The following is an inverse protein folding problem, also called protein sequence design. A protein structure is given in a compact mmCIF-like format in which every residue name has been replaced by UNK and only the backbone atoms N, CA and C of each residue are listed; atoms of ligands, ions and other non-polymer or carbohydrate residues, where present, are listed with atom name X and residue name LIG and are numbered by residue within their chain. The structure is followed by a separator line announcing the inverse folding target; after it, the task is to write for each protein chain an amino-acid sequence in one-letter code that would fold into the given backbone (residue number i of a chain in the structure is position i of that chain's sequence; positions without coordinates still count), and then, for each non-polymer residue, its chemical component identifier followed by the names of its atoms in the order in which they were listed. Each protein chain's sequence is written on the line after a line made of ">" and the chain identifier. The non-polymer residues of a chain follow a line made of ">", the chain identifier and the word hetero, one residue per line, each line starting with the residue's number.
data_IF_154639637130
#
_entry.id   IF_154639637130
#
_cell.length_a   1.000
_cell.length_b   1.000
_cell.length_c   1.000
_cell.angle_alpha   90.00
_cell.angle_beta   90.00
_cell.angle_gamma   90.00
#
_symmetry.space_group_name_H-M   'P 1'
#
loop_
_entity.id
_entity.type
_entity.pdbx_description
1 polymer ?
#
# COMPACT_ATOMS: atom_id res chain seq x y z
N UNK A 1 -4.42 5.79 29.97
CA UNK A 1 -4.24 6.04 29.33
C UNK A 1 -3.44 5.47 28.05
N UNK A 2 -2.35 4.93 28.58
CA UNK A 2 -1.48 3.99 27.63
C UNK A 2 -2.58 2.90 27.08
N UNK A 3 -2.99 2.19 28.07
CA UNK A 3 -4.23 1.02 27.02
C UNK A 3 -4.87 1.88 25.23
N UNK A 4 -5.49 3.05 25.97
CA UNK A 4 -6.14 3.29 25.04
C UNK A 4 -5.60 3.92 23.61
N UNK A 5 -4.49 4.72 23.84
CA UNK A 5 -3.13 4.96 23.25
C UNK A 5 -2.65 4.16 22.63
N UNK A 6 -2.43 3.20 23.21
CA UNK A 6 -2.06 2.14 21.81
C UNK A 6 -3.04 1.35 21.48
N UNK A 7 -4.36 1.07 21.41
CA UNK A 7 -5.58 0.46 20.47
C UNK A 7 -5.13 1.84 19.12
N UNK A 8 -5.02 3.37 19.50
CA UNK A 8 -5.06 4.47 18.55
C UNK A 8 -3.56 3.83 17.88
N UNK A 9 -3.26 3.99 18.26
CA UNK A 9 -1.51 3.16 17.19
C UNK A 9 -2.05 1.61 16.66
N UNK A 10 -2.41 0.58 16.84
CA UNK A 10 -3.18 0.48 16.30
C UNK A 10 -3.09 -0.34 15.03
N UNK A 11 -4.69 0.81 15.45
CA UNK A 11 -5.24 0.90 14.31
C UNK A 11 -4.59 2.21 13.10
N UNK A 12 -4.04 3.35 13.28
CA UNK A 12 -3.01 4.08 12.81
C UNK A 12 -2.14 2.84 11.50
N UNK A 13 -1.35 1.62 12.32
CA UNK A 13 -0.91 1.32 11.68
C UNK A 13 -1.21 0.28 10.90
N UNK A 14 -2.38 -0.14 10.92
CA UNK A 14 -3.70 -0.93 10.06
C UNK A 14 -3.98 -0.18 8.91
N UNK A 15 -4.17 1.30 9.22
CA UNK A 15 -4.58 2.27 8.08
C UNK A 15 -3.26 2.51 7.29
N UNK A 16 -2.32 2.22 7.90
CA UNK A 16 -0.82 3.06 7.09
C UNK A 16 -0.70 1.51 6.24
N UNK A 17 -0.89 0.40 7.07
CA UNK A 17 -0.68 -1.40 5.81
C UNK A 17 -1.57 -0.86 4.95
N UNK A 18 -2.91 -0.85 4.89
CA UNK A 18 -3.42 -0.57 3.97
C UNK A 18 -3.18 0.38 2.90
N UNK A 19 -3.10 1.64 3.61
CA UNK A 19 -2.70 2.99 2.15
C UNK A 19 -0.97 2.26 2.26
N UNK A 20 -0.37 1.43 2.03
CA UNK A 20 1.00 1.21 1.54
C UNK A 20 1.13 -0.06 0.62
N UNK A 21 -0.31 -0.94 0.93
CA UNK A 21 -1.15 -1.73 -0.08
C UNK A 21 -1.83 -1.19 -1.30
N UNK A 22 -2.30 0.24 -1.02
CA UNK A 22 -3.20 0.45 -2.30
C UNK A 22 -2.31 1.55 -3.10
N UNK A 23 -0.82 1.91 -2.63
CA UNK A 23 -0.48 2.51 -3.25
C UNK A 23 1.26 1.81 -3.33
N UNK A 24 2.03 0.41 -2.90
CA UNK A 24 2.86 0.52 -3.15
C UNK A 24 3.81 0.28 -4.24
N UNK A 25 3.44 0.95 -5.64
CA UNK A 25 4.29 1.55 -6.44
C UNK A 25 4.86 2.45 -6.98
N UNK A 26 3.45 3.14 -6.36
CA UNK A 26 4.07 4.88 -6.03
C UNK A 26 4.77 5.42 -5.02
N UNK A 27 4.86 4.50 -4.06
CA UNK A 27 5.82 4.50 -2.75
C UNK A 27 7.62 4.39 -3.19
N UNK A 28 6.83 2.72 -4.10
CA UNK A 28 8.41 2.46 -4.28
C UNK A 28 9.12 3.58 -5.63
N UNK A 29 8.58 3.93 -6.12
CA UNK A 29 9.04 5.26 -7.28
C UNK A 29 9.74 6.31 -6.51
N UNK A 30 9.20 6.45 -4.75
CA UNK A 30 9.42 7.83 -4.20
C UNK A 30 10.60 7.63 -3.35
N UNK A 31 10.67 6.34 -2.79
CA UNK A 31 11.06 5.47 -1.70
C UNK A 31 12.25 4.50 -1.93
N UNK A 32 12.19 4.10 -3.19
CA UNK A 32 12.87 2.66 -3.19
C UNK A 32 14.89 2.83 -2.88
N UNK A 33 15.15 4.17 -2.92
CA UNK A 33 16.36 4.59 -2.29
C UNK A 33 16.61 3.99 -0.94
N UNK A 34 15.45 4.15 -0.52
CA UNK A 34 15.77 3.48 1.31
C UNK A 34 15.77 2.18 0.99
N UNK A 35 16.36 1.39 2.18
CA UNK A 35 16.01 0.39 3.16
C UNK A 35 14.73 0.36 3.34
N UNK A 36 14.69 -1.00 3.95
CA UNK A 36 13.02 -1.27 4.62
C UNK A 36 12.88 -0.85 5.68
N UNK A 37 14.01 -0.67 7.11
CA UNK A 37 13.94 -0.43 7.85
C UNK A 37 13.73 1.17 8.04
N UNK A 38 14.22 2.09 7.14
CA UNK A 38 14.41 3.57 6.77
C UNK A 38 12.98 4.00 6.63
N UNK A 39 12.37 2.66 5.33
CA UNK A 39 10.98 3.46 5.07
C UNK A 39 10.32 2.95 6.18
N UNK A 40 10.09 2.47 6.33
CA UNK A 40 9.00 1.87 7.84
C UNK A 40 9.51 3.30 8.45
N UNK A 41 10.79 3.46 9.02
CA UNK A 41 10.62 4.84 9.85
C UNK A 41 10.17 6.36 9.60
N UNK A 42 10.57 6.48 8.84
CA UNK A 42 9.78 7.62 7.20
C UNK A 42 8.74 8.18 6.81
N UNK A 43 8.43 6.79 6.49
CA UNK A 43 6.61 6.90 6.25
C UNK A 43 5.74 5.92 7.09
N UNK A 44 6.18 5.04 7.65
CA UNK A 44 4.79 4.91 8.78
C UNK A 44 5.84 5.66 10.36
N UNK A 45 6.23 5.45 10.98
CA UNK A 45 6.79 5.55 12.36
C UNK A 45 6.01 6.92 12.26
N UNK A 46 7.17 7.98 11.30
CA UNK A 46 7.26 9.65 11.71
C UNK A 46 5.49 10.00 11.44
N UNK A 47 5.07 9.68 10.44
CA UNK A 47 3.70 9.83 10.46
C UNK A 47 2.72 9.60 11.53
N UNK A 48 2.67 8.38 12.34
CA UNK A 48 1.77 8.26 13.08
C UNK A 48 2.25 9.27 14.49
N UNK A 49 3.87 9.34 14.51
CA UNK A 49 3.91 10.13 15.93
C UNK A 49 3.42 11.43 15.62
N UNK A 50 3.87 11.66 14.51
CA UNK A 50 3.01 13.47 14.11
C UNK A 50 1.74 13.36 14.40
N UNK A 51 0.88 12.94 14.15
CA UNK A 51 -0.39 12.72 14.01
C UNK A 51 -1.07 12.76 15.99
N UNK A 52 0.11 11.93 16.52
CA UNK A 52 -0.34 11.71 18.49
C UNK A 52 0.18 12.18 18.62
N UNK A 53 1.28 13.43 18.79
CA UNK A 53 1.76 14.28 19.54
C UNK A 53 0.51 15.24 20.07
N UNK A 54 -0.49 15.60 19.05
CA UNK A 54 -1.47 16.49 19.22
C UNK A 54 -2.75 16.27 20.39
N UNK A 55 -2.94 14.43 20.86
CA UNK A 55 -3.55 14.23 21.64
C UNK A 55 -3.33 13.14 22.58
N UNK A 56 -1.98 12.91 22.45
CA UNK A 56 -1.65 12.62 23.88
C UNK A 56 0.00 13.13 24.70
N UNK A 57 0.27 12.95 25.79
CA UNK A 57 1.54 13.36 26.61
C UNK A 57 2.72 12.78 25.45
N UNK A 58 4.05 13.20 25.75
CA UNK A 58 5.11 12.56 25.39
C UNK A 58 5.38 11.13 25.84
N UNK A 59 5.06 11.46 27.04
CA UNK A 59 5.87 10.06 27.96
C UNK A 59 4.62 9.10 27.51
N UNK A 60 3.37 9.04 27.38
CA UNK A 60 2.50 7.76 27.16
C UNK A 60 2.65 7.50 25.52
N UNK A 61 2.59 8.29 24.89
CA UNK A 61 3.47 7.96 22.97
C UNK A 61 4.43 7.77 23.22
N UNK A 62 5.63 7.84 23.72
CA UNK A 62 7.09 7.65 23.90
C UNK A 62 6.88 5.17 24.06
N UNK A 63 6.48 5.10 25.73
CA UNK A 63 5.77 4.09 25.98
C UNK A 63 4.95 2.85 25.05
N UNK A 64 4.08 3.89 24.62
CA UNK A 64 2.84 2.63 23.54
C UNK A 64 3.19 2.53 22.44
N UNK A 65 4.32 3.67 21.75
CA UNK A 65 4.39 3.75 20.67
C UNK A 65 5.53 2.39 20.22
N UNK A 66 6.76 2.49 21.35
CA UNK A 66 7.90 1.73 20.93
C UNK A 66 6.97 0.00 20.97
N UNK A 67 6.05 -0.27 21.99
CA UNK A 67 5.73 -1.72 22.29
C UNK A 67 4.87 -2.11 21.40
N UNK A 68 4.11 -1.37 20.36
CA UNK A 68 3.24 -1.72 19.31
C UNK A 68 4.23 -2.14 17.88
N UNK A 69 5.07 -1.17 17.83
CA UNK A 69 6.55 -0.86 16.66
C UNK A 69 7.31 -2.20 17.14
N UNK A 70 7.50 -2.18 18.19
CA UNK A 70 8.10 -3.50 18.41
C UNK A 70 7.73 -5.01 17.61
N UNK A 71 6.29 -4.91 18.28
CA UNK A 71 5.43 -6.67 17.71
C UNK A 71 5.15 -6.31 16.71
N UNK A 72 4.97 -5.03 15.68
CA UNK A 72 4.37 -5.25 14.44
C UNK A 72 5.68 -5.27 13.23
N UNK A 73 6.79 -4.80 13.57
CA UNK A 73 8.25 -4.11 12.62
C UNK A 73 8.11 -5.46 11.86
N UNK A 74 8.24 -6.77 12.51
CA UNK A 74 8.60 -7.72 11.35
C UNK A 74 7.92 -7.81 10.34
N UNK A 75 6.61 -8.19 10.51
CA UNK A 75 5.70 -8.26 9.98
C UNK A 75 5.22 -7.30 8.58
N UNK A 76 5.49 -5.39 8.81
CA UNK A 76 5.52 -4.44 8.07
C UNK A 76 6.76 -4.61 7.68
N UNK A 77 8.22 -5.03 7.77
CA UNK A 77 9.04 -4.72 6.88
C UNK A 77 9.47 -6.05 5.71
N UNK A 78 8.50 -7.36 6.26
CA UNK A 78 8.34 -8.47 5.20
C UNK A 78 7.26 -8.02 4.37
N UNK A 79 6.11 -7.22 4.18
CA UNK A 79 4.96 -6.39 3.38
C UNK A 79 5.94 -5.59 2.33
N UNK A 80 6.62 -4.57 2.99
CA UNK A 80 7.67 -3.79 2.08
C UNK A 80 8.51 -4.56 0.90
N UNK A 81 9.15 -5.56 1.78
CA UNK A 81 10.18 -6.29 1.24
C UNK A 81 9.48 -7.23 0.15
N UNK A 82 8.32 -7.60 0.36
CA UNK A 82 7.82 -8.74 -0.75
C UNK A 82 7.16 -7.57 -2.00
N UNK A 83 6.62 -6.30 -1.70
CA UNK A 83 6.48 -5.60 -2.21
C UNK A 83 7.04 -4.87 -3.47
N UNK A 84 8.72 -4.31 -2.58
CA UNK A 84 9.30 -3.63 -3.44
C UNK A 84 10.26 -4.92 -4.24
N UNK A 85 10.26 -6.18 -3.51
CA UNK A 85 10.53 -7.33 -4.45
C UNK A 85 9.89 -7.33 -5.89
N UNK A 86 8.72 -7.42 -5.88
CA UNK A 86 7.35 -7.54 -7.20
C UNK A 86 8.43 -6.07 -7.85
N UNK A 87 8.09 -5.35 -7.49
CA UNK A 87 8.29 -3.47 -7.90
C UNK A 87 9.50 -3.83 -8.55
N UNK A 88 10.77 -4.52 -8.53
CA UNK A 88 12.30 -5.10 -8.83
C UNK A 88 11.98 -5.53 -10.29
N UNK A 89 11.00 -7.22 -9.85
CA UNK A 89 10.81 -7.70 -10.72
C UNK A 89 9.45 -8.45 -11.38
N UNK A 90 8.68 -7.97 -12.01
CA UNK A 90 7.25 -8.35 -11.65
C UNK A 90 6.89 -9.17 -12.73
N UNK A 91 7.80 -9.43 -13.28
CA UNK A 91 7.52 -10.94 -14.38
C UNK A 91 7.65 -11.90 -13.70
N UNK A 92 8.61 -11.72 -12.57
CA UNK A 92 8.45 -13.18 -11.88
C UNK A 92 7.39 -13.57 -11.12
N UNK A 93 6.52 -12.68 -11.28
CA UNK A 93 5.43 -13.41 -10.73
C UNK A 93 4.13 -13.27 -11.13
N UNK A 94 4.00 -14.03 -12.61
CA UNK A 94 2.86 -13.69 -13.25
C UNK A 94 1.39 -14.27 -12.81
N UNK A 95 1.50 -14.68 -11.95
CA UNK A 95 0.36 -15.38 -11.00
C UNK A 95 -0.46 -14.31 -10.76
N UNK A 96 0.36 -13.13 -9.92
CA UNK A 96 -0.05 -12.04 -9.41
C UNK A 96 -0.68 -11.35 -10.38
N UNK A 97 -0.46 -11.11 -11.72
CA UNK A 97 -0.53 -10.48 -13.02
C UNK A 97 -1.71 -10.45 -13.16
N UNK A 98 -2.08 -12.30 -13.90
CA UNK A 98 -3.01 -12.89 -14.13
C UNK A 98 -4.44 -12.97 -13.21
N UNK A 99 -4.14 -12.92 -11.24
CA UNK A 99 -5.33 -12.30 -10.89
C UNK A 99 -5.58 -11.29 -10.84
N UNK A 100 -4.77 -9.87 -10.83
CA UNK A 100 -4.81 -8.36 -11.32
C UNK A 100 -5.59 -8.03 -12.37
N UNK A 101 -5.66 -8.82 -14.04
CA UNK A 101 -6.39 -8.95 -15.06
C UNK A 101 -7.58 -9.18 -14.88
N UNK A 102 -7.40 -10.87 -13.87
CA UNK A 102 -9.13 -11.39 -14.07
C UNK A 102 -9.72 -10.53 -12.75
N UNK A 103 -9.15 -9.77 -11.81
CA UNK A 103 -9.95 -8.91 -11.40
C UNK A 103 -10.88 -7.65 -12.14
N UNK A 104 -9.90 -7.04 -13.18
CA UNK A 104 -10.50 -6.40 -13.52
C UNK A 104 -11.85 -6.75 -15.03
N UNK A 105 -11.72 -8.17 -14.98
CA UNK A 105 -12.26 -8.79 -15.77
C UNK A 105 -11.77 -8.20 -17.35
N UNK A 106 -10.52 -8.51 -17.08
CA UNK A 106 -9.36 -8.78 -18.74
C UNK A 106 -9.00 -9.91 -19.02
N UNK A 107 -8.79 -10.55 -20.26
CA UNK A 107 -8.00 -11.50 -20.94
C UNK A 107 -6.55 -11.32 -21.09
N UNK A 108 -6.75 -9.97 -21.76
CA UNK A 108 -5.29 -9.70 -22.25
C UNK A 108 -4.88 -8.41 -21.42
N UNK A 109 -3.59 -7.61 -21.51
CA UNK A 109 -3.38 -6.47 -21.02
C UNK A 109 -3.33 -5.45 -21.97
N UNK A 110 -4.38 -4.45 -21.68
CA UNK A 110 -4.59 -2.89 -22.45
C UNK A 110 -4.61 -1.84 -21.48
N UNK A 111 -3.90 -1.21 -21.59
CA UNK A 111 -3.75 0.01 -20.22
C UNK A 111 -5.21 1.19 -20.54
N UNK A 112 -5.81 1.41 -21.69
CA UNK A 112 -6.57 2.02 -21.87
C UNK A 112 -7.85 1.21 -21.40
N UNK A 113 -8.21 -0.20 -21.53
CA UNK A 113 -9.04 -0.80 -20.53
C UNK A 113 -9.03 -0.87 -19.42
N UNK A 114 -7.69 -1.18 -19.12
CA UNK A 114 -7.45 -1.20 -17.50
C UNK A 114 -8.00 0.16 -16.82
N UNK A 115 -7.39 1.39 -17.49
CA UNK A 115 -7.47 2.44 -16.60
C UNK A 115 -9.35 2.83 -16.76
N UNK A 116 -9.78 2.72 -17.54
CA UNK A 116 -11.58 2.45 -17.95
C UNK A 116 -11.76 1.67 -16.68
N UNK A 117 -12.01 0.48 -16.83
CA UNK A 117 -12.22 -0.40 -15.49
C UNK A 117 -12.11 -0.07 -14.01
N UNK A 118 -10.83 0.48 -14.03
CA UNK A 118 -10.02 1.30 -12.69
C UNK A 118 -11.40 1.96 -12.50
N UNK A 119 -11.56 3.39 -13.68
CA UNK A 119 -12.25 4.60 -13.33
C UNK A 119 -13.68 3.86 -12.92
N UNK A 120 -14.41 2.77 -13.16
CA UNK A 120 -15.92 2.19 -13.37
C UNK A 120 -15.83 1.44 -11.92
N UNK A 121 -14.86 0.94 -11.85
CA UNK A 121 -15.14 -0.19 -10.07
C UNK A 121 -14.70 1.10 -8.84
N UNK A 122 -13.67 1.94 -8.86
CA UNK A 122 -14.18 3.23 -8.13
C UNK A 122 -15.01 3.83 -7.94
N UNK A 123 -15.68 4.58 -9.27
CA UNK A 123 -16.84 5.05 -9.05
C UNK A 123 -17.95 4.21 -8.37
N UNK A 124 -17.88 3.07 -8.50
CA UNK A 124 -19.23 2.20 -7.93
C UNK A 124 -18.86 1.86 -6.52
N UNK A 125 -17.36 1.72 -5.88
CA UNK A 125 -17.38 1.48 -4.55
C UNK A 125 -16.87 2.58 -4.01
N UNK A 126 -16.63 3.70 -4.35
CA UNK A 126 -15.83 4.64 -4.09
C UNK A 126 -17.19 5.01 -2.29
N UNK A 127 -16.38 5.17 -1.21
CA UNK A 127 -16.75 5.30 0.05
C UNK A 127 -18.04 6.30 0.15
N UNK A 128 -18.07 7.75 -0.49
CA UNK A 128 -19.11 8.61 -0.56
C UNK A 128 -20.11 7.62 -1.17
N UNK A 129 -20.18 6.61 -1.64
CA UNK A 129 -21.48 5.97 -2.56
C UNK A 129 -21.97 4.91 -2.20
N UNK A 130 -20.89 4.03 -1.81
CA UNK A 130 -21.06 2.52 -1.35
C UNK A 130 -21.18 2.94 0.54
N UNK A 131 -21.20 4.09 1.18
CA UNK A 131 -21.32 3.73 2.33
C UNK A 131 -19.99 4.32 3.25
N UNK A 132 -19.25 4.33 4.33
CA UNK A 132 -18.35 4.34 4.76
C UNK A 132 -18.26 3.37 5.49
N UNK A 133 -18.26 2.50 5.21
CA UNK A 133 -18.33 0.85 5.80
C UNK A 133 -17.02 0.66 5.62
N UNK A 134 -16.46 -0.63 6.24
CA UNK A 134 -15.24 -1.42 6.33
C UNK A 134 -15.39 -1.94 5.10
N UNK A 135 -15.84 -2.29 4.67
CA UNK A 135 -16.20 -3.45 3.51
C UNK A 135 -15.89 -2.39 2.14
N UNK A 136 -16.50 -1.10 2.09
CA UNK A 136 -16.22 -0.51 1.12
C UNK A 136 -14.68 -0.20 1.27
N UNK A 137 -14.05 0.40 2.02
CA UNK A 137 -12.61 0.65 2.45
C UNK A 137 -11.56 -0.02 1.76
N UNK A 138 -11.97 -1.77 2.39
CA UNK A 138 -11.05 -3.07 1.92
C UNK A 138 -11.21 -3.09 0.50
N UNK A 139 -12.56 -2.62 0.29
CA UNK A 139 -12.87 -3.04 -1.56
C UNK A 139 -11.91 -1.75 -2.25
N UNK A 140 -12.07 -1.00 -1.87
CA UNK A 140 -10.99 0.79 -2.41
C UNK A 140 -9.80 0.24 -2.33
N UNK A 141 -9.42 -0.53 -1.09
CA UNK A 141 -7.61 -0.99 -1.16
C UNK A 141 -7.27 -1.84 -2.29
N UNK A 142 -8.69 -3.02 -2.04
CA UNK A 142 -8.05 -4.17 -3.17
C UNK A 142 -7.96 -3.67 -4.61
N UNK A 143 -8.91 -3.04 -5.38
CA UNK A 143 -9.02 -2.04 -6.55
C UNK A 143 -7.47 -1.25 -7.20
N UNK A 144 -7.15 -0.56 -5.86
CA UNK A 144 -6.02 0.08 -6.06
C UNK A 144 -4.93 -0.77 -6.02
N UNK A 145 -5.16 -1.95 -5.59
CA UNK A 145 -4.08 -3.12 -5.07
C UNK A 145 -3.44 -3.78 -6.43
N UNK A 146 -4.77 -3.92 -6.82
CA UNK A 146 -4.76 -4.70 -8.31
C UNK A 146 -4.05 -4.10 -9.32
N UNK A 147 -4.54 -2.25 -9.61
CA UNK A 147 -4.49 -1.48 -10.36
C UNK A 147 -2.54 -1.17 -10.24
N UNK A 148 -2.26 -1.25 -9.15
CA UNK A 148 -0.73 -0.82 -8.88
C UNK A 148 0.22 -2.00 -9.88
N UNK A 149 -0.43 -3.51 -9.25
CA UNK A 149 0.29 -4.28 -9.88
C UNK A 149 0.63 -4.11 -11.72
N UNK A 150 -0.79 -3.92 -12.46
CA UNK A 150 -0.49 -3.87 -13.63
C UNK A 150 0.04 -3.20 -14.14
N UNK A 151 -0.38 -1.57 -13.76
CA UNK A 151 0.81 -0.34 -13.94
C UNK A 151 2.39 -0.35 -13.69
N UNK A 152 2.62 -1.34 -12.58
CA UNK A 152 4.17 -1.71 -12.75
C UNK A 152 4.71 -2.57 -13.55
N UNK A 153 3.89 -3.69 -14.13
CA UNK A 153 4.00 -4.38 -15.01
C UNK A 153 4.19 -3.95 -16.27
N UNK A 154 3.05 -2.70 -16.68
CA UNK A 154 2.97 -1.75 -17.54
C UNK A 154 4.41 -1.17 -18.00
N UNK A 155 4.94 -0.93 -16.95
CA UNK A 155 6.08 0.03 -16.92
C UNK A 155 7.75 -0.49 -17.02
N UNK A 156 7.49 -1.90 -16.95
CA UNK A 156 8.18 -2.52 -17.33
C UNK A 156 8.54 -2.70 -19.14
N UNK A 157 7.54 -3.50 -19.43
CA UNK A 157 7.16 -3.67 -20.48
C UNK A 157 8.15 -2.48 -21.90
N UNK A 158 7.79 -1.11 -20.85
CA UNK A 158 8.04 0.13 -21.99
C UNK A 158 9.58 0.38 -21.77
N UNK A 159 10.62 -0.25 -20.76
CA UNK A 159 11.40 0.29 -20.65
C UNK A 159 12.25 -1.24 -21.42
N UNK A 160 11.91 -1.96 -21.43
CA UNK A 160 12.64 -3.19 -22.67
C UNK A 160 12.42 -2.85 -23.95
N UNK A 161 11.30 -1.72 -24.56
CA UNK A 161 11.74 -1.66 -26.51
C UNK A 161 12.46 -0.49 -25.76
N UNK A 162 12.76 0.27 -25.31
CA UNK A 162 13.64 1.69 -25.08
C UNK A 162 15.08 1.08 -25.46
N UNK A 163 15.44 -0.41 -24.57
CA UNK A 163 17.29 -0.52 -24.90
C UNK A 163 17.27 -1.28 -25.82
N UNK A 164 16.62 -0.96 -27.16
CA UNK A 164 16.97 -1.38 -28.56
C UNK A 164 17.31 0.00 -29.44
N UNK A 165 18.55 0.60 -28.88
CA UNK A 165 18.93 1.75 -29.30
C UNK A 165 20.21 1.84 -29.26
#
# INVERSE_FOLDING_TARGET
>A
MSSFCRKVIEYMYENRLNQFISSFYELFKEYSHLGEEEFLREWFDRAIIRDLIFYFPPSTIISSFEEVRNSKRHLFRTYVKTYWGFCRNPRKHPVRINEALKFFGLEELDEEEIRKRYRELVRLHHPDRAGRTREAHMMMVKINYYYQILRRYMSDGFKSTLQIG
#
